data_IF_175807665173
#
_entry.id   IF_175807665173
#
_cell.length_a   1.000
_cell.length_b   1.000
_cell.length_c   1.000
_cell.angle_alpha   90.00
_cell.angle_beta   90.00
_cell.angle_gamma   90.00
#
_symmetry.space_group_name_H-M   'P 1'
#
loop_
_entity.id
_entity.type
_entity.pdbx_description
1 polymer ?
#
# COMPACT_ATOMS: atom_id res chain seq x y z
N UNK A 1 -10.14 17.26 -13.73
CA UNK A 1 -9.76 15.93 -13.28
C UNK A 1 -9.86 16.27 -11.55
N UNK A 2 -10.33 17.04 -10.84
CA UNK A 2 -10.31 17.13 -9.42
C UNK A 2 -11.85 16.37 -8.39
N UNK A 3 -13.17 16.30 -9.43
CA UNK A 3 -14.26 15.34 -8.75
C UNK A 3 -14.41 13.96 -8.65
N UNK A 4 -12.95 12.92 -9.06
CA UNK A 4 -12.72 11.70 -9.09
C UNK A 4 -11.40 11.30 -8.48
N UNK A 5 -10.58 12.02 -7.48
CA UNK A 5 -9.40 11.63 -7.20
C UNK A 5 -9.52 11.53 -5.36
N UNK A 6 -10.62 11.39 -5.45
CA UNK A 6 -10.98 10.43 -4.22
C UNK A 6 -12.49 9.73 -3.72
N UNK A 7 -12.68 9.12 -4.88
CA UNK A 7 -13.50 7.80 -4.25
C UNK A 7 -12.73 6.67 -3.84
N UNK A 8 -13.44 6.61 -2.81
CA UNK A 8 -13.98 5.03 -2.11
C UNK A 8 -13.25 3.86 -3.58
N UNK A 9 -14.28 3.82 -4.22
CA UNK A 9 -13.64 3.14 -5.39
C UNK A 9 -12.31 3.19 -6.06
N UNK A 10 -12.07 4.30 -5.91
CA UNK A 10 -10.47 4.30 -6.48
C UNK A 10 -9.72 3.74 -5.55
N UNK A 11 -9.85 3.92 -4.46
CA UNK A 11 -8.95 3.47 -3.46
C UNK A 11 -8.86 2.14 -3.61
N UNK A 12 -10.00 1.06 -3.16
CA UNK A 12 -10.39 -0.27 -3.63
C UNK A 12 -9.75 -0.89 -5.20
N UNK A 13 -9.77 0.14 -6.02
CA UNK A 13 -9.07 -0.53 -7.09
C UNK A 13 -7.29 -0.27 -6.75
N UNK A 14 -7.16 0.76 -6.30
CA UNK A 14 -5.66 1.39 -6.05
C UNK A 14 -5.23 -0.67 -5.38
N UNK A 15 -6.08 -1.02 -4.01
CA UNK A 15 -5.64 -1.92 -3.29
C UNK A 15 -5.61 -3.32 -3.89
N UNK A 16 -6.57 -3.29 -4.97
CA UNK A 16 -6.71 -4.65 -5.98
C UNK A 16 -5.20 -4.79 -6.51
N UNK A 17 -4.88 -3.34 -7.13
CA UNK A 17 -3.84 -3.49 -8.24
C UNK A 17 -2.40 -3.64 -7.69
N UNK A 18 -2.03 -3.26 -6.04
CA UNK A 18 -1.38 -3.17 -5.36
C UNK A 18 -1.18 -5.05 -4.83
N UNK A 19 -2.66 -5.41 -4.69
CA UNK A 19 -2.76 -7.19 -4.12
C UNK A 19 -2.45 -8.24 -5.04
N UNK A 20 -2.48 -7.72 -6.26
CA UNK A 20 -2.10 -8.47 -7.87
C UNK A 20 -1.10 -8.67 -7.45
N UNK A 21 -0.16 -7.68 -7.54
CA UNK A 21 1.34 -7.29 -8.21
C UNK A 21 1.69 -8.03 -6.75
N UNK A 22 1.75 -7.68 -5.29
CA UNK A 22 2.35 -8.94 -4.25
C UNK A 22 1.89 -10.24 -4.61
N UNK A 23 1.18 -10.90 -5.41
CA UNK A 23 0.37 -12.11 -5.55
C UNK A 23 1.32 -12.20 -6.62
N UNK A 24 1.49 -11.65 -7.30
CA UNK A 24 2.71 -12.29 -9.09
C UNK A 24 3.85 -12.14 -7.88
N UNK A 25 4.35 -11.40 -7.32
CA UNK A 25 5.60 -11.07 -6.41
C UNK A 25 6.04 -12.85 -5.50
N UNK A 26 4.64 -13.32 -4.97
CA UNK A 26 4.40 -14.35 -4.34
C UNK A 26 4.88 -15.87 -5.11
N UNK A 27 4.14 -15.87 -6.15
CA UNK A 27 3.77 -16.89 -7.00
C UNK A 27 5.50 -16.91 -8.01
N UNK A 28 5.98 -15.66 -8.33
CA UNK A 28 7.27 -15.76 -9.31
C UNK A 28 8.82 -15.01 -8.97
N UNK A 29 9.46 -15.15 -9.82
CA UNK A 29 10.51 -14.97 -9.60
C UNK A 29 11.35 -14.00 -10.69
N UNK A 30 11.00 -14.72 -11.52
CA UNK A 30 11.31 -14.14 -12.65
C UNK A 30 11.25 -12.62 -13.11
N UNK A 31 12.43 -11.79 -13.61
CA UNK A 31 12.78 -10.53 -14.32
C UNK A 31 11.47 -9.62 -14.44
N UNK A 32 10.88 -10.10 -15.50
CA UNK A 32 9.85 -9.82 -16.02
C UNK A 32 8.54 -9.29 -14.97
N UNK A 33 8.49 -10.22 -14.30
CA UNK A 33 7.26 -9.95 -13.38
C UNK A 33 7.83 -8.87 -11.86
N UNK A 34 9.27 -9.74 -11.55
CA UNK A 34 9.56 -8.61 -10.59
C UNK A 34 9.85 -7.28 -11.42
N UNK A 35 9.58 -6.74 -12.70
CA UNK A 35 9.83 -5.56 -12.98
C UNK A 35 8.23 -4.82 -13.03
N UNK A 36 7.57 -5.92 -13.36
CA UNK A 36 6.01 -5.17 -13.68
C UNK A 36 5.77 -4.76 -12.25
N UNK A 37 5.76 -5.99 -10.92
CA UNK A 37 5.23 -5.65 -9.65
C UNK A 37 5.83 -4.23 -9.00
N UNK A 38 7.08 -4.46 -9.52
CA UNK A 38 7.69 -2.85 -9.07
C UNK A 38 7.26 -1.75 -9.52
N UNK A 39 6.93 -1.44 -10.82
CA UNK A 39 6.03 -0.70 -11.56
C UNK A 39 4.77 0.14 -10.46
N UNK A 40 4.27 -1.29 -11.07
CA UNK A 40 2.58 -1.21 -10.11
C UNK A 40 2.89 -0.50 -8.78
N UNK A 41 3.56 -0.96 -7.81
CA UNK A 41 3.99 -1.21 -6.63
C UNK A 41 4.24 0.57 -6.58
N UNK A 42 5.06 1.01 -7.18
CA UNK A 42 5.99 2.36 -7.32
C UNK A 42 5.06 3.31 -7.94
N UNK A 43 3.93 3.19 -8.53
CA UNK A 43 3.03 3.88 -8.65
C UNK A 43 1.62 3.78 -8.04
N UNK A 44 1.43 2.85 -7.13
CA UNK A 44 -0.07 2.28 -6.27
C UNK A 44 0.62 3.30 -4.89
N UNK A 45 1.50 2.90 -4.60
CA UNK A 45 2.02 3.61 -2.97
C UNK A 45 1.32 5.18 -3.11
N UNK A 46 2.50 6.02 -3.36
CA UNK A 46 1.92 6.94 -3.68
C UNK A 46 0.56 8.00 -4.18
N UNK A 47 0.36 6.47 -5.05
CA UNK A 47 -1.25 6.96 -5.70
C UNK A 47 -2.58 6.71 -4.28
N UNK A 48 -2.06 5.69 -3.51
CA UNK A 48 -2.83 5.46 -2.33
C UNK A 48 -2.66 6.60 -1.46
N UNK A 49 -1.52 7.21 -1.00
CA UNK A 49 -1.47 7.79 0.32
C UNK A 49 -2.42 9.46 -0.36
N UNK A 50 -2.14 9.54 -1.60
CA UNK A 50 -2.92 11.01 -1.65
C UNK A 50 -4.05 10.60 -2.34
N UNK A 51 -4.80 9.80 -2.45
CA UNK A 51 -6.39 8.96 -2.84
C UNK A 51 -6.48 9.41 -1.13
N UNK A 52 -5.66 8.63 -0.48
CA UNK A 52 -6.58 8.77 1.51
C UNK A 52 -5.85 10.44 1.70
N UNK A 53 -5.03 10.92 1.03
CA UNK A 53 -5.58 12.88 1.64
C UNK A 53 -6.70 13.05 0.65
N UNK A 54 -7.13 12.90 -0.11
CA UNK A 54 -8.16 13.47 -0.50
C UNK A 54 -9.62 13.05 0.34
N UNK A 55 -9.63 11.68 0.25
CA UNK A 55 -10.77 11.05 1.20
C UNK A 55 -11.06 11.84 2.25
N UNK A 56 -9.57 11.61 3.21
CA UNK A 56 -9.65 12.11 4.65
C UNK A 56 -10.32 13.67 4.71
N UNK A 57 -9.93 14.66 3.30
CA UNK A 57 -10.54 16.05 3.53
C UNK A 57 -11.49 16.28 2.58
N UNK A 58 -12.51 15.27 2.46
CA UNK A 58 -13.37 15.10 2.08
C UNK A 58 -14.33 15.00 3.41
N UNK A 59 -14.25 14.08 4.12
CA UNK A 59 -14.82 13.75 5.08
C UNK A 59 -14.88 14.38 6.58
N UNK A 60 -13.42 14.93 7.20
CA UNK A 60 -13.23 15.61 8.11
C UNK A 60 -13.48 17.67 7.69
N UNK A 61 -14.08 17.76 8.71
CA UNK A 61 -14.20 19.50 8.96
C UNK A 61 -12.53 19.78 8.69
N UNK A 62 -12.05 20.96 8.14
CA UNK A 62 -10.99 21.64 7.39
C UNK A 62 -10.13 22.07 8.87
N UNK A 63 -10.78 21.92 10.19
CA UNK A 63 -9.65 22.57 11.69
C UNK A 63 -9.33 21.59 11.88
N UNK A 64 -9.34 19.64 11.18
CA UNK A 64 -9.35 18.62 11.84
C UNK A 64 -8.39 18.34 11.03
N UNK A 65 -8.04 18.65 9.80
CA UNK A 65 -7.45 17.59 8.95
C UNK A 65 -5.76 17.93 8.94
N UNK A 66 -5.00 19.23 9.01
CA UNK A 66 -3.92 18.97 9.91
C UNK A 66 -3.53 17.94 10.69
N UNK A 67 -4.18 17.87 11.61
CA UNK A 67 -3.92 17.09 12.89
C UNK A 67 -4.33 15.28 12.52
N UNK A 68 -5.15 14.91 12.19
CA UNK A 68 -5.35 13.76 11.59
C UNK A 68 -4.61 13.40 10.25
N UNK A 69 -4.25 14.25 9.33
CA UNK A 69 -3.19 13.77 8.33
C UNK A 69 -2.11 13.73 8.88
N UNK A 70 -1.70 14.45 9.98
CA UNK A 70 -0.20 14.38 10.68
C UNK A 70 -0.16 13.43 11.71
N UNK A 71 -0.80 12.68 12.07
CA UNK A 71 -0.80 11.13 12.71
C UNK A 71 -1.05 10.46 11.40
N UNK A 72 -1.78 10.37 10.65
CA UNK A 72 -1.60 9.08 9.44
C UNK A 72 -0.73 9.07 9.01
N UNK A 73 0.48 10.38 8.65
CA UNK A 73 1.58 10.32 8.18
C UNK A 73 2.30 9.39 8.73
N UNK A 74 2.47 9.97 10.64
CA UNK A 74 3.16 9.35 11.25
C UNK A 74 3.03 7.88 11.22
N UNK A 75 2.15 7.36 11.36
CA UNK A 75 1.65 6.12 11.72
C UNK A 75 2.00 5.29 10.11
N UNK A 76 1.52 6.10 8.98
CA UNK A 76 2.22 5.00 7.63
C UNK A 76 3.98 5.36 7.99
N UNK A 77 4.65 6.01 8.28
CA UNK A 77 6.03 6.35 8.55
C UNK A 77 6.68 4.85 9.43
N UNK A 78 5.86 4.70 10.65
CA UNK A 78 6.33 3.89 11.66
C UNK A 78 6.25 2.47 10.94
N UNK A 79 4.90 2.55 10.04
CA UNK A 79 4.64 1.19 9.84
C UNK A 79 5.53 0.77 8.57
N UNK A 80 6.03 1.98 7.66
CA UNK A 80 7.42 1.47 6.78
C UNK A 80 8.49 1.31 7.35
N UNK A 81 9.01 1.73 8.47
CA UNK A 81 10.44 1.59 9.31
C UNK A 81 9.95 -0.38 9.85
N UNK A 82 8.97 -0.15 10.10
CA UNK A 82 8.30 -1.67 11.10
C UNK A 82 8.49 -2.69 10.04
N UNK A 83 8.36 -2.47 8.92
CA UNK A 83 7.88 -3.26 7.27
C UNK A 83 9.28 -3.58 7.37
N UNK A 84 10.20 -2.45 7.06
CA UNK A 84 11.76 -2.30 6.24
C UNK A 84 12.59 -3.52 7.13
N UNK A 85 12.21 -3.39 8.67
CA UNK A 85 13.11 -4.03 9.59
C UNK A 85 12.43 -5.64 9.70
N UNK A 86 11.06 -5.93 9.81
CA UNK A 86 10.71 -6.77 9.59
C UNK A 86 11.20 -7.93 7.96
N UNK A 87 11.00 -7.57 6.87
CA UNK A 87 11.43 -7.70 6.34
C UNK A 87 13.17 -8.27 5.82
N UNK A 88 14.20 -6.82 6.48
CA UNK A 88 15.82 -7.25 6.75
C UNK A 88 15.57 -8.53 7.56
N UNK A 89 15.21 -8.65 8.74
CA UNK A 89 15.36 -9.82 9.93
C UNK A 89 15.41 -11.20 9.20
N UNK A 90 13.87 -10.88 8.27
CA UNK A 90 13.48 -12.40 7.88
C UNK A 90 14.29 -12.64 6.83
N UNK A 91 14.92 -11.29 5.91
CA UNK A 91 15.66 -12.37 4.91
C UNK A 91 17.01 -12.77 5.33
N UNK A 92 17.77 -11.98 6.79
CA UNK A 92 18.75 -13.14 7.08
C UNK A 92 18.63 -14.57 7.73
N UNK A 93 17.44 -14.23 7.89
CA UNK A 93 17.34 -15.96 8.16
C UNK A 93 16.85 -16.83 7.12
N UNK A 94 15.54 -16.63 6.44
CA UNK A 94 15.13 -17.50 5.77
C UNK A 94 15.86 -17.41 4.08
N UNK A 95 16.28 -16.38 3.75
CA UNK A 95 17.25 -16.16 2.30
C UNK A 95 16.05 -16.15 1.30
N UNK A 96 15.18 -15.78 1.25
CA UNK A 96 13.93 -15.51 0.60
C UNK A 96 13.00 -14.87 0.98
N UNK A 97 12.21 -14.24 0.05
CA UNK A 97 11.40 -12.81 0.36
C UNK A 97 9.51 -13.83 -0.34
N UNK A 98 9.73 -14.47 -0.98
CA UNK A 98 8.23 -15.13 -1.19
C UNK A 98 7.36 -15.38 -0.23
N UNK A 99 7.77 -16.03 1.19
CA UNK A 99 7.04 -15.99 2.43
C UNK A 99 6.55 -14.67 2.79
N UNK A 100 7.31 -13.65 2.51
CA UNK A 100 6.65 -12.31 2.39
C UNK A 100 6.06 -11.78 2.04
N UNK A 101 6.21 -11.61 0.93
CA UNK A 101 5.25 -11.15 -0.19
C UNK A 101 3.63 -12.17 -0.51
N UNK A 102 3.43 -13.16 -0.19
CA UNK A 102 2.68 -14.03 0.12
C UNK A 102 1.90 -13.11 2.02
N UNK A 103 2.60 -12.93 2.98
CA UNK A 103 2.04 -12.59 3.54
C UNK A 103 1.30 -11.07 4.07
N UNK A 104 2.48 -10.36 3.29
CA UNK A 104 1.98 -8.81 2.35
C UNK A 104 0.23 -9.32 1.83
N UNK A 105 0.54 -9.84 0.55
CA UNK A 105 -1.05 -9.97 0.15
C UNK A 105 -1.92 -10.27 0.47
N UNK A 106 -1.86 -11.46 2.00
CA UNK A 106 -3.27 -11.93 3.05
C UNK A 106 -3.21 -10.46 4.01
N UNK A 107 -2.33 -9.73 4.40
CA UNK A 107 -2.73 -8.22 5.00
C UNK A 107 -3.47 -7.64 4.47
N UNK A 108 -2.96 -7.33 2.86
CA UNK A 108 -3.79 -6.23 1.99
C UNK A 108 -5.08 -6.69 1.87
N UNK A 109 -5.33 -8.11 1.72
CA UNK A 109 -6.93 -8.29 1.69
C UNK A 109 -7.84 -7.28 1.80
N UNK A 110 -8.19 -7.26 3.06
CA UNK A 110 -9.22 -6.90 3.87
C UNK A 110 -9.15 -5.20 3.42
N UNK A 111 -8.01 -4.56 2.82
CA UNK A 111 -7.77 -3.13 2.60
C UNK A 111 -9.34 -3.11 1.27
N UNK A 112 -9.23 -4.19 0.52
CA UNK A 112 -10.06 -4.50 -1.00
C UNK A 112 -11.37 -4.28 -0.41
N UNK A 113 -11.98 -4.22 0.50
CA UNK A 113 -13.41 -4.32 0.88
C UNK A 113 -14.03 -2.78 1.92
N UNK A 114 -12.51 -1.44 1.98
CA UNK A 114 -12.93 -0.72 2.83
C UNK A 114 -13.76 1.00 1.84
N UNK A 115 -14.81 0.19 1.27
CA UNK A 115 -15.32 0.90 0.12
C UNK A 115 -17.10 1.41 1.20
#
# INVERSE_FOLDING_TARGET
MSKQIGSPKTLVLTYLCQNLAFLILALSQQIVFLSISSVITGACVPGIVLLTAAELHRIMKTNLFPTVWSMATLIFACSQALGAMTMALWFQTIRTYQPIFLAVTLLLIPANFLA
#
